data_IF_591390645921
#
_entry.id   IF_591390645921
#
_cell.length_a   1.000
_cell.length_b   1.000
_cell.length_c   1.000
_cell.angle_alpha   90.00
_cell.angle_beta   90.00
_cell.angle_gamma   90.00
#
_symmetry.space_group_name_H-M   'P 1'
#
loop_
_entity.id
_entity.type
_entity.pdbx_description
1 polymer ?
#
# COMPACT_ATOMS: atom_id res chain seq x y z
N UNK A 1 24.66 2.28 -0.90
CA UNK A 1 23.16 2.29 -1.33
C UNK A 1 22.86 3.92 -2.05
N UNK A 2 22.56 3.67 -3.27
CA UNK A 2 21.91 5.01 -4.17
C UNK A 2 20.76 5.50 -3.62
N UNK A 3 20.13 6.84 -3.47
CA UNK A 3 19.17 7.42 -3.29
C UNK A 3 17.94 6.84 -4.40
N UNK A 4 16.85 6.47 -3.86
CA UNK A 4 15.98 6.38 -4.87
C UNK A 4 14.51 7.30 -4.88
N UNK A 5 14.24 7.94 -5.20
CA UNK A 5 13.31 8.61 -5.19
C UNK A 5 11.65 8.37 -6.01
N UNK A 6 10.62 8.00 -5.68
CA UNK A 6 9.56 7.92 -6.42
C UNK A 6 8.35 8.80 -5.81
N UNK A 7 7.55 8.94 -6.96
CA UNK A 7 6.24 9.85 -6.79
C UNK A 7 4.93 8.74 -6.44
N UNK A 8 4.96 8.72 -5.50
CA UNK A 8 3.23 8.12 -4.69
C UNK A 8 2.23 8.69 -4.56
N UNK A 9 1.24 8.45 -4.76
CA UNK A 9 0.26 9.19 -3.82
C UNK A 9 0.08 8.92 -2.37
N UNK A 10 -0.10 9.94 -1.92
CA UNK A 10 -0.39 10.51 -0.69
C UNK A 10 -0.54 9.52 0.35
N UNK A 11 -2.20 9.72 -0.16
CA UNK A 11 -2.77 8.48 0.70
C UNK A 11 -2.51 6.78 0.63
N UNK A 12 -2.02 6.57 -0.32
CA UNK A 12 -1.38 5.23 -0.77
C UNK A 12 -0.25 5.28 0.13
N UNK A 13 0.68 6.24 0.27
CA UNK A 13 1.65 5.86 0.69
C UNK A 13 1.50 6.00 2.68
N UNK A 14 0.73 6.78 3.24
CA UNK A 14 0.48 7.31 4.38
C UNK A 14 -0.24 6.00 4.50
N UNK A 15 -0.75 5.25 4.34
CA UNK A 15 -1.58 3.99 4.56
C UNK A 15 -0.91 2.44 4.56
N UNK A 16 -0.08 2.43 3.87
CA UNK A 16 1.35 1.52 3.41
C UNK A 16 2.07 2.11 4.55
N UNK A 17 2.41 3.19 4.80
CA UNK A 17 3.32 3.57 6.22
C UNK A 17 2.96 3.24 6.98
N UNK A 18 1.76 3.17 7.73
CA UNK A 18 0.60 2.80 8.69
C UNK A 18 0.72 1.45 8.84
N UNK A 19 0.64 0.94 7.60
CA UNK A 19 0.64 -0.66 7.67
C UNK A 19 2.04 -1.17 8.32
N UNK A 20 3.43 -0.66 7.94
CA UNK A 20 4.58 -1.22 8.09
C UNK A 20 5.36 -0.90 9.43
N UNK A 21 4.24 0.21 10.01
CA UNK A 21 4.73 0.52 11.69
C UNK A 21 4.10 -0.15 12.35
N UNK A 22 2.74 -0.57 11.59
CA UNK A 22 2.36 -1.12 13.06
C UNK A 22 2.77 -2.80 13.27
N UNK A 23 2.94 -3.58 11.97
CA UNK A 23 3.60 -4.37 12.31
C UNK A 23 4.97 -4.70 12.08
N UNK A 24 5.61 -3.47 12.75
CA UNK A 24 7.01 -3.37 13.29
C UNK A 24 7.38 -3.82 12.21
N UNK A 25 7.32 -3.71 10.35
CA UNK A 25 8.61 -3.73 9.27
C UNK A 25 9.08 -2.51 8.60
N UNK A 26 10.66 -2.95 8.28
CA UNK A 26 10.89 -1.46 7.56
C UNK A 26 10.06 -1.58 5.80
N UNK A 27 9.46 0.02 6.23
CA UNK A 27 9.08 0.16 4.89
C UNK A 27 9.87 -0.48 3.64
N UNK A 28 11.15 0.06 3.48
CA UNK A 28 11.54 0.21 2.33
C UNK A 28 12.43 -1.40 1.82
N UNK A 29 12.34 -2.05 2.74
CA UNK A 29 12.39 -4.09 2.90
C UNK A 29 11.30 -4.91 2.46
N UNK A 30 9.87 -4.17 2.96
CA UNK A 30 8.75 -4.30 2.31
C UNK A 30 8.45 -3.81 0.60
N UNK A 31 9.06 -2.42 0.25
CA UNK A 31 8.75 -2.01 -0.96
C UNK A 31 9.71 -3.06 -1.86
N UNK A 32 10.96 -3.66 -1.48
CA UNK A 32 12.04 -4.14 -2.03
C UNK A 32 11.44 -5.42 -2.49
N UNK A 33 11.26 -6.09 -1.90
CA UNK A 33 10.28 -7.43 -1.69
C UNK A 33 9.34 -7.55 -2.64
N UNK A 34 8.48 -6.65 -2.46
CA UNK A 34 7.36 -6.39 -3.52
C UNK A 34 7.56 -6.13 -4.81
N UNK A 35 8.38 -5.40 -5.51
CA UNK A 35 9.35 -5.09 -6.41
C UNK A 35 10.20 -6.53 -7.06
N UNK A 36 10.50 -7.54 -6.14
CA UNK A 36 11.04 -8.97 -6.70
C UNK A 36 10.17 -9.80 -6.68
N UNK A 37 9.29 -9.22 -5.72
CA UNK A 37 7.94 -10.40 -6.36
C UNK A 37 7.34 -10.36 -7.82
N UNK A 38 7.25 -8.71 -7.73
CA UNK A 38 6.37 -8.06 -9.14
C UNK A 38 7.84 -8.49 -10.30
N UNK A 39 8.66 -8.60 -9.99
CA UNK A 39 9.74 -8.94 -10.97
C UNK A 39 9.73 -10.31 -11.64
N UNK A 40 9.65 -11.22 -10.82
CA UNK A 40 9.80 -12.61 -10.98
C UNK A 40 8.30 -12.85 -11.60
N UNK A 41 6.83 -12.25 -11.50
CA UNK A 41 5.79 -12.72 -12.35
C UNK A 41 5.28 -12.45 -13.40
N UNK A 42 6.36 -10.87 -13.53
CA UNK A 42 6.47 -10.02 -15.14
C UNK A 42 7.25 -11.43 -15.78
N UNK A 43 8.87 -12.19 -15.15
CA UNK A 43 9.30 -13.07 -15.67
C UNK A 43 9.01 -14.29 -15.87
N UNK A 44 7.82 -14.66 -15.73
CA UNK A 44 7.10 -15.94 -15.55
C UNK A 44 5.88 -15.79 -16.95
N UNK A 45 5.61 -14.07 -17.10
CA UNK A 45 4.29 -14.09 -18.10
C UNK A 45 3.13 -14.01 -17.08
N UNK A 46 3.02 -14.25 -16.30
CA UNK A 46 2.01 -14.32 -15.15
C UNK A 46 0.83 -12.80 -15.46
N UNK A 47 -0.46 -12.55 -16.18
CA UNK A 47 -0.90 -11.52 -16.43
C UNK A 47 -1.77 -11.55 -15.28
N UNK A 48 -1.55 -10.86 -14.19
CA UNK A 48 -2.32 -10.73 -12.74
C UNK A 48 -3.47 -9.50 -13.22
N UNK A 49 -4.82 -10.38 -13.11
CA UNK A 49 -5.87 -9.55 -13.09
C UNK A 49 -6.37 -8.87 -12.16
N UNK A 50 -6.49 -7.69 -11.99
CA UNK A 50 -6.13 -6.61 -11.06
C UNK A 50 -7.76 -7.02 -10.67
N UNK A 51 -8.05 -7.64 -9.66
CA UNK A 51 -9.14 -7.72 -8.44
C UNK A 51 -9.17 -6.17 -8.10
N UNK A 52 -9.92 -5.49 -8.56
CA UNK A 52 -10.60 -4.08 -8.08
C UNK A 52 -11.71 -4.60 -6.45
N UNK A 53 -10.69 -4.82 -5.50
CA UNK A 53 -11.55 -4.73 -4.26
C UNK A 53 -12.59 -3.50 -4.69
N UNK A 54 -13.81 -3.89 -4.38
CA UNK A 54 -14.76 -3.15 -4.10
C UNK A 54 -14.61 -2.07 -2.79
N UNK A 55 -15.04 -1.08 -2.91
CA UNK A 55 -14.94 0.02 -1.60
C UNK A 55 -15.39 -0.60 -0.55
N UNK A 56 -14.64 -0.78 0.37
CA UNK A 56 -14.87 -0.55 1.81
C UNK A 56 -16.20 0.93 2.33
N UNK A 57 -17.31 0.89 2.10
CA UNK A 57 -18.14 1.42 2.81
C UNK A 57 -18.38 1.80 4.30
N UNK A 58 -17.00 2.70 4.89
CA UNK A 58 -17.85 2.83 6.23
C UNK A 58 -18.49 3.56 6.33
N UNK A 59 -19.62 3.34 6.37
CA UNK A 59 -20.85 4.37 6.56
C UNK A 59 -20.96 4.05 8.51
N UNK A 60 -20.96 5.49 8.82
CA UNK A 60 -21.69 5.73 9.99
C UNK A 60 -20.22 5.41 11.26
N UNK A 61 -20.49 6.74 11.78
CA UNK A 61 -20.51 7.59 13.19
C UNK A 61 -21.24 8.87 13.36
N UNK A 62 -22.13 8.36 13.58
CA UNK A 62 -23.24 9.85 14.04
C UNK A 62 -22.70 9.77 15.80
N UNK A 63 -23.15 11.60 16.21
CA UNK A 63 -22.99 12.30 17.33
C UNK A 63 -21.55 12.84 17.47
N UNK A 64 -21.60 14.09 17.84
CA UNK A 64 -22.37 14.67 18.65
C UNK A 64 -21.51 16.67 18.59
N UNK A 65 -23.31 17.05 18.33
CA UNK A 65 -23.35 18.80 18.67
C UNK A 65 -22.56 18.87 19.81
N UNK A 66 -21.80 20.13 19.39
CA UNK A 66 -21.76 21.19 20.71
C UNK A 66 -21.39 22.94 20.23
N UNK A 67 -22.30 23.21 20.21
CA UNK A 67 -22.42 24.72 20.06
C UNK A 67 -22.54 25.39 21.30
#
# INVERSE_FOLDING_TARGET
>A
MALKTFNIDAEVYKDFSEYCKKEGISMSKKLENFIREELFSIALGEKKVVRAKKGIDSGHHSFKKYC
#
